data_IF_626844001137
#
_entry.id   IF_626844001137
#
_cell.length_a   1.000
_cell.length_b   1.000
_cell.length_c   1.000
_cell.angle_alpha   90.00
_cell.angle_beta   90.00
_cell.angle_gamma   90.00
#
_symmetry.space_group_name_H-M   'P 1'
#
loop_
_entity.id
_entity.type
_entity.pdbx_description
1 polymer ?
#
# COMPACT_ATOMS: atom_id res chain seq x y z
N UNK A 1 -13.74 -12.80 9.15
CA UNK A 1 -12.52 -12.45 7.81
C UNK A 1 -12.56 -11.10 7.64
N UNK A 2 -12.23 -9.66 7.82
CA UNK A 2 -12.22 -9.01 7.63
C UNK A 2 -12.08 -8.21 6.06
N UNK A 3 -13.22 -8.35 5.22
CA UNK A 3 -12.75 -8.12 3.60
C UNK A 3 -12.62 -6.58 3.57
N UNK A 4 -11.37 -5.45 2.96
CA UNK A 4 -11.71 -4.48 2.69
C UNK A 4 -12.07 -4.12 1.51
N UNK A 5 -12.44 -5.15 0.09
CA UNK A 5 -12.68 -5.25 -0.98
C UNK A 5 -11.56 -5.04 -1.50
N UNK A 6 -10.32 -4.49 -1.05
CA UNK A 6 -8.80 -3.85 -1.53
C UNK A 6 -7.85 -5.23 -1.85
N UNK A 7 -7.49 -5.57 -2.89
CA UNK A 7 -6.39 -6.80 -3.12
C UNK A 7 -4.54 -6.24 -2.71
N UNK A 8 -4.87 -4.66 -2.12
CA UNK A 8 -3.45 -3.97 -1.71
C UNK A 8 -3.51 -3.12 -0.92
N UNK A 9 -3.80 -3.07 0.09
CA UNK A 9 -3.55 -1.49 0.91
C UNK A 9 -2.68 -0.56 0.69
N UNK A 10 -2.49 0.58 -0.11
CA UNK A 10 -1.31 1.65 -0.12
C UNK A 10 -1.14 2.56 0.87
N UNK A 11 -0.24 3.00 1.42
CA UNK A 11 -0.16 3.58 2.51
C UNK A 11 0.92 4.29 2.22
N UNK A 12 1.19 5.85 2.69
CA UNK A 12 2.64 7.07 2.88
C UNK A 12 3.32 6.74 3.59
N UNK A 13 3.16 5.80 4.88
CA UNK A 13 3.66 5.58 6.21
C UNK A 13 4.77 4.79 6.04
N UNK A 14 5.66 4.48 5.36
CA UNK A 14 7.03 3.61 4.89
C UNK A 14 7.53 3.07 6.26
N UNK A 15 7.46 3.83 7.48
CA UNK A 15 7.86 3.23 8.79
C UNK A 15 7.00 1.99 9.31
N UNK A 16 5.73 1.97 9.21
CA UNK A 16 4.75 1.30 9.68
C UNK A 16 4.50 -0.23 8.62
N UNK A 17 5.44 -0.59 7.93
CA UNK A 17 5.71 -1.41 7.41
C UNK A 17 6.84 -2.54 7.93
N UNK A 18 6.11 -3.72 8.87
CA UNK A 18 7.07 -4.52 9.36
C UNK A 18 7.69 -5.42 8.59
N UNK A 19 8.09 -5.69 7.07
CA UNK A 19 8.42 -6.27 6.19
C UNK A 19 9.32 -5.23 5.20
N UNK A 20 9.16 -4.18 5.09
CA UNK A 20 9.47 -3.27 4.29
C UNK A 20 10.73 -3.87 3.21
N UNK A 21 10.47 -3.86 2.34
CA UNK A 21 11.60 -4.46 0.96
C UNK A 21 11.59 -3.24 0.31
N UNK A 22 12.32 -2.47 -0.23
CA UNK A 22 12.50 -1.72 -1.49
C UNK A 22 12.43 -2.53 -2.73
N UNK A 23 11.53 -1.91 -3.66
CA UNK A 23 11.29 -2.26 -5.15
C UNK A 23 11.40 -0.95 -5.77
N UNK A 24 11.94 -1.62 -7.25
CA UNK A 24 11.83 -0.85 -8.94
C UNK A 24 10.95 0.32 -8.17
N UNK A 25 10.31 0.98 -8.80
CA UNK A 25 9.71 2.49 -8.85
C UNK A 25 8.41 1.66 -9.77
N UNK A 26 7.22 1.07 -9.55
CA UNK A 26 6.05 0.77 -9.97
C UNK A 26 5.31 1.60 -10.20
N UNK A 27 4.30 2.14 -11.32
CA UNK A 27 3.38 3.12 -11.77
C UNK A 27 2.08 2.45 -11.42
N UNK A 28 1.70 3.13 -10.82
CA UNK A 28 0.01 3.07 -10.76
C UNK A 28 -0.72 3.82 -10.82
N UNK A 29 -1.64 3.72 -11.88
CA UNK A 29 -2.61 4.81 -12.18
C UNK A 29 -3.84 4.58 -11.36
N UNK A 30 -4.10 5.79 -10.89
CA UNK A 30 -5.41 6.07 -10.47
C UNK A 30 -6.73 6.32 -11.43
N UNK A 31 -7.64 6.45 -10.90
CA UNK A 31 -9.00 6.45 -12.00
C UNK A 31 -9.18 8.04 -12.15
N UNK A 32 -8.31 9.39 -11.55
CA UNK A 32 -7.92 10.15 -12.09
C UNK A 32 -7.22 10.63 -13.08
N UNK A 33 -6.25 9.86 -13.27
CA UNK A 33 -5.13 9.62 -14.34
C UNK A 33 -4.18 10.62 -13.85
N UNK A 34 -4.01 10.39 -12.37
CA UNK A 34 -2.67 10.38 -11.64
C UNK A 34 -1.94 8.84 -12.13
N UNK A 35 -0.50 9.14 -11.00
CA UNK A 35 0.06 8.07 -11.98
C UNK A 35 1.13 8.52 -10.22
N UNK A 36 1.05 7.44 -9.57
CA UNK A 36 1.77 7.28 -8.04
C UNK A 36 2.82 6.20 -8.59
N UNK A 37 3.67 6.38 -7.70
CA UNK A 37 5.26 5.50 -7.64
C UNK A 37 4.89 4.47 -6.19
N UNK A 38 5.06 2.92 -6.60
CA UNK A 38 5.06 2.03 -5.46
C UNK A 38 6.74 2.22 -5.35
N UNK A 39 7.29 2.45 -4.29
CA UNK A 39 9.11 2.86 -4.33
C UNK A 39 9.64 0.93 -3.13
N UNK A 40 8.17 0.72 -2.79
CA UNK A 40 8.54 0.08 -1.18
C UNK A 40 7.50 -0.98 -1.00
N UNK A 41 7.39 -2.36 -0.96
CA UNK A 41 6.43 -3.38 0.12
C UNK A 41 6.53 -4.31 1.04
N UNK A 42 5.39 -3.82 1.89
CA UNK A 42 6.05 -5.08 2.75
C UNK A 42 4.45 -4.98 3.48
N UNK A 43 4.06 -5.85 4.95
CA UNK A 43 3.16 -6.39 5.50
C UNK A 43 2.93 -5.05 6.60
N UNK A 44 2.06 -4.76 7.01
CA UNK A 44 1.42 -3.82 7.93
C UNK A 44 0.08 -4.18 9.01
N UNK A 45 0.43 -3.57 10.08
CA UNK A 45 -0.64 -3.79 11.16
C UNK A 45 -1.76 -2.97 10.70
N UNK A 46 -2.84 -3.23 10.26
CA UNK A 46 -4.17 -1.87 10.25
C UNK A 46 -4.88 -1.93 11.21
N UNK A 47 -5.43 -1.33 11.86
CA UNK A 47 -6.77 -1.26 12.65
C UNK A 47 -7.63 -0.75 12.07
N UNK A 48 -8.64 -1.73 12.30
CA UNK A 48 -10.03 -1.26 11.32
C UNK A 48 -10.85 -1.03 12.40
N UNK A 49 -11.51 0.34 12.50
CA UNK A 49 -12.39 0.22 13.72
C UNK A 49 -14.29 -0.03 13.13
N UNK A 50 -14.88 -0.52 14.49
CA UNK A 50 -16.18 -1.08 14.17
C UNK A 50 -17.36 -0.13 14.08
#
# INVERSE_FOLDING_TARGET
LFDSGASRHMSPYRHLFVTYQRIPERPINAADNHVFKAVGRGDMYITVPN
#
